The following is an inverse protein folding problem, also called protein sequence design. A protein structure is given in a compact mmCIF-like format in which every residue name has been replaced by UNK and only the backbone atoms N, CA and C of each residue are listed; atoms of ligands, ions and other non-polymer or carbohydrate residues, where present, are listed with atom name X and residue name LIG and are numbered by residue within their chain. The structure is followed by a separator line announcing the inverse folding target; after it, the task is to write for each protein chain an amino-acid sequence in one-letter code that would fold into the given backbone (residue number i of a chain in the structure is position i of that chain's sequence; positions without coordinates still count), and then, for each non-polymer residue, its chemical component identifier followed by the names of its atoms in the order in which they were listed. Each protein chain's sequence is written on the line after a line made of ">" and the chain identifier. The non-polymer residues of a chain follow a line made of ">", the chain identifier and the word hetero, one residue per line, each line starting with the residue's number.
data_IF_570210271334
#
_entry.id   IF_570210271334
#
_cell.length_a   1.000
_cell.length_b   1.000
_cell.length_c   1.000
_cell.angle_alpha   90.00
_cell.angle_beta   90.00
_cell.angle_gamma   90.00
#
_symmetry.space_group_name_H-M   'P 1'
#
loop_
_entity.id
_entity.type
_entity.pdbx_description
1 polymer ?
#
# COMPACT_ATOMS: atom_id res chain seq x y z
N UNK A 1 6.33 32.60 11.86
CA UNK A 1 6.93 31.70 12.37
C UNK A 1 6.71 30.40 11.59
N UNK A 2 7.06 30.08 10.71
CA UNK A 2 7.25 28.65 10.21
C UNK A 2 6.90 27.68 10.92
N UNK A 3 6.37 26.60 9.89
CA UNK A 3 5.77 25.77 10.34
C UNK A 3 6.92 24.24 10.82
N UNK A 4 6.70 23.64 11.64
CA UNK A 4 7.56 22.70 12.02
C UNK A 4 7.06 21.29 11.09
N UNK A 5 8.63 20.61 10.86
CA UNK A 5 8.78 19.41 9.69
C UNK A 5 8.07 18.17 10.42
N UNK A 6 7.64 17.30 9.88
CA UNK A 6 7.41 15.62 9.85
C UNK A 6 7.74 14.80 9.07
N UNK A 7 8.16 14.17 9.22
CA UNK A 7 9.04 13.61 7.99
C UNK A 7 7.97 12.07 8.01
N UNK A 8 7.45 11.96 6.67
CA UNK A 8 7.04 10.89 6.46
C UNK A 8 7.59 9.46 5.79
N UNK A 9 7.90 8.64 6.56
CA UNK A 9 8.73 7.57 5.86
C UNK A 9 7.92 6.50 5.75
N UNK A 10 7.28 6.44 3.82
CA UNK A 10 6.05 5.15 3.82
C UNK A 10 7.46 4.46 3.45
N UNK A 11 6.67 3.18 3.37
CA UNK A 11 7.54 2.01 2.70
C UNK A 11 6.09 0.98 2.17
N UNK A 12 6.96 0.00 1.52
CA UNK A 12 5.95 -1.68 1.65
C UNK A 12 7.19 -2.17 1.37
N UNK A 13 7.43 -2.94 2.52
CA UNK A 13 8.74 -4.04 2.31
C UNK A 13 8.20 -5.03 1.68
N UNK A 14 9.24 -5.71 1.13
CA UNK A 14 8.83 -7.33 0.31
C UNK A 14 7.79 -8.27 0.57
N UNK A 15 6.70 -8.45 0.45
CA UNK A 15 6.30 -9.47 1.38
C UNK A 15 7.44 -10.95 1.45
N UNK A 16 7.33 -11.53 3.05
CA UNK A 16 8.30 -12.62 2.65
C UNK A 16 7.73 -13.99 2.63
N UNK A 17 7.30 -13.62 1.67
CA UNK A 17 6.75 -15.11 1.03
C UNK A 17 7.07 -15.12 -0.95
N UNK A 18 6.58 -16.45 -1.32
CA UNK A 18 6.95 -16.93 -2.23
C UNK A 18 7.91 -16.89 -3.06
N UNK A 19 9.14 -17.73 -1.89
CA UNK A 19 10.09 -17.66 -1.86
C UNK A 19 11.16 -19.72 -2.00
N UNK A 20 11.96 -19.79 -2.26
CA UNK A 20 13.12 -21.04 -1.98
C UNK A 20 13.83 -21.20 -0.92
N UNK A 21 14.52 -22.28 -0.73
CA UNK A 21 14.92 -22.90 0.62
C UNK A 21 15.66 -21.76 0.75
N UNK A 22 16.37 -20.68 0.04
CA UNK A 22 16.75 -19.89 0.63
C UNK A 22 16.23 -18.48 1.21
N UNK A 23 15.07 -18.52 1.35
CA UNK A 23 14.41 -17.23 1.76
C UNK A 23 14.92 -15.76 1.56
N UNK A 24 15.03 -15.58 0.46
CA UNK A 24 15.47 -14.66 -0.15
C UNK A 24 14.26 -13.19 -0.17
N UNK A 25 13.32 -13.25 -0.29
CA UNK A 25 12.36 -12.18 0.33
C UNK A 25 11.81 -11.94 1.92
N UNK A 26 11.90 -13.11 2.46
CA UNK A 26 12.06 -12.63 3.86
C UNK A 26 13.35 -12.25 4.46
N UNK A 27 14.78 -12.38 4.12
CA UNK A 27 15.82 -11.83 4.32
C UNK A 27 15.67 -10.31 3.40
N UNK A 28 14.74 -10.24 3.11
CA UNK A 28 14.87 -8.75 2.11
C UNK A 28 14.21 -7.84 2.99
N UNK A 29 12.82 -8.54 3.50
CA UNK A 29 11.68 -7.95 4.01
C UNK A 29 12.38 -7.55 5.41
N UNK A 30 13.39 -8.11 6.26
CA UNK A 30 14.25 -8.19 7.43
C UNK A 30 14.90 -6.84 7.16
N UNK A 31 15.58 -6.35 6.00
CA UNK A 31 16.39 -5.69 5.63
C UNK A 31 15.90 -4.32 5.68
N UNK A 32 14.85 -4.29 4.69
CA UNK A 32 13.67 -3.00 4.53
C UNK A 32 13.34 -2.83 5.90
N UNK A 33 13.08 -3.39 6.40
CA UNK A 33 12.58 -3.11 8.10
C UNK A 33 13.70 -2.50 8.77
N UNK A 34 14.90 -3.34 8.91
CA UNK A 34 15.83 -2.83 9.75
C UNK A 34 16.39 -1.01 9.14
N UNK A 35 16.48 -1.06 7.60
CA UNK A 35 16.89 0.30 7.22
C UNK A 35 16.20 1.39 7.71
N UNK A 36 14.50 1.35 7.95
CA UNK A 36 13.62 2.67 8.53
C UNK A 36 14.31 2.38 10.25
N UNK A 37 14.59 1.55 11.12
CA UNK A 37 15.08 1.60 12.42
C UNK A 37 16.06 2.08 12.52
N UNK A 38 17.11 1.75 11.73
CA UNK A 38 18.26 2.26 11.96
C UNK A 38 18.34 3.82 11.35
N UNK A 39 17.55 4.37 9.95
CA UNK A 39 17.37 5.71 9.10
C UNK A 39 16.74 6.44 10.97
N UNK A 40 16.02 6.05 11.60
CA UNK A 40 14.80 6.57 12.73
C UNK A 40 16.08 6.74 14.07
N UNK A 41 17.05 5.98 13.85
CA UNK A 41 18.07 5.80 15.49
C UNK A 41 19.38 6.61 14.74
N UNK A 42 19.89 7.94 15.88
CA UNK A 42 20.84 8.35 15.70
C UNK A 42 22.12 7.64 16.07
N UNK A 43 23.05 7.48 15.07
CA UNK A 43 24.36 7.12 15.23
C UNK A 43 24.64 5.73 14.42
N UNK A 44 23.07 4.82 14.33
CA UNK A 44 22.74 3.88 13.57
C UNK A 44 22.56 3.89 11.36
N UNK A 45 22.58 4.87 11.63
CA UNK A 45 22.43 5.50 10.15
C UNK A 45 23.68 5.51 9.23
N UNK A 46 24.74 5.23 9.87
CA UNK A 46 26.22 5.45 9.16
C UNK A 46 26.45 5.17 7.81
N UNK A 47 25.74 4.15 6.99
CA UNK A 47 25.71 3.44 5.98
C UNK A 47 24.51 3.62 4.64
N UNK A 48 23.93 4.86 5.42
CA UNK A 48 22.70 5.39 4.46
C UNK A 48 23.19 7.17 3.99
N UNK A 49 23.32 6.74 2.64
CA UNK A 49 23.31 7.98 2.41
C UNK A 49 22.43 8.71 0.67
N UNK A 50 22.27 9.93 0.71
CA UNK A 50 21.46 10.14 -0.24
C UNK A 50 22.37 10.48 -1.83
N UNK A 51 21.59 10.57 -2.55
CA UNK A 51 22.20 10.74 -4.24
C UNK A 51 23.71 11.85 -4.45
N UNK A 52 23.72 12.76 -3.34
CA UNK A 52 24.52 13.76 -3.41
C UNK A 52 25.83 13.20 -2.45
N UNK A 53 25.42 12.59 -1.66
CA UNK A 53 26.77 11.65 -1.04
C UNK A 53 26.13 12.17 0.33
N UNK A 54 25.27 12.71 1.09
CA UNK A 54 25.30 13.23 2.36
C UNK A 54 24.92 11.97 3.06
N UNK A 55 25.66 11.16 4.72
CA UNK A 55 25.00 10.25 5.13
C UNK A 55 24.10 10.67 6.12
N UNK A 56 23.42 9.74 6.62
CA UNK A 56 22.85 10.14 7.69
C UNK A 56 21.13 9.54 7.60
N UNK A 57 20.23 10.00 8.56
CA UNK A 57 18.86 9.72 8.51
C UNK A 57 18.71 10.55 9.10
N UNK A 58 17.55 10.53 10.41
CA UNK A 58 16.97 11.48 10.91
C UNK A 58 17.71 12.10 12.22
N UNK A 59 18.00 13.44 12.52
CA UNK A 59 18.70 13.62 13.71
C UNK A 59 17.54 13.95 14.90
N UNK A 60 18.53 13.56 16.00
CA UNK A 60 17.61 13.18 17.25
C UNK A 60 16.45 14.81 17.00
N UNK A 61 15.48 14.63 17.75
CA UNK A 61 14.55 15.41 18.09
C UNK A 61 13.67 15.92 17.07
N UNK A 62 14.11 14.96 15.32
CA UNK A 62 12.85 15.10 14.04
C UNK A 62 11.75 14.38 14.40
N UNK A 63 10.90 14.88 14.31
CA UNK A 63 9.10 14.49 14.41
C UNK A 63 8.97 13.29 12.93
N UNK A 64 8.78 12.49 13.02
CA UNK A 64 8.18 11.07 12.09
C UNK A 64 7.40 10.33 12.21
N UNK A 65 6.50 9.57 10.75
CA UNK A 65 6.02 8.44 10.58
C UNK A 65 6.51 7.71 9.99
N UNK A 66 6.09 6.07 10.66
CA UNK A 66 6.13 5.42 9.62
C UNK A 66 4.95 4.45 9.01
N UNK A 67 4.49 4.94 7.58
CA UNK A 67 3.39 4.56 7.33
C UNK A 67 3.53 3.38 6.07
N UNK A 68 2.95 2.53 5.78
CA UNK A 68 2.46 1.33 4.68
C UNK A 68 2.62 0.21 5.60
N UNK A 69 2.09 -0.97 4.45
CA UNK A 69 1.59 -2.13 5.17
C UNK A 69 3.34 -2.99 5.07
N UNK A 70 4.05 -3.28 6.28
CA UNK A 70 5.47 -3.74 6.48
C UNK A 70 5.32 -4.64 5.99
N UNK A 71 4.58 -5.84 5.68
CA UNK A 71 4.56 -7.39 5.32
C UNK A 71 5.06 -7.88 6.60
N UNK A 72 5.26 -7.97 7.74
CA UNK A 72 5.63 -8.68 9.05
C UNK A 72 4.60 -8.44 10.03
N UNK A 73 4.43 -9.88 9.99
CA UNK A 73 3.30 -10.00 11.59
C UNK A 73 4.35 -10.38 12.56
N UNK A 74 4.35 -10.21 13.87
CA UNK A 74 5.15 -10.46 14.86
C UNK A 74 4.73 -12.03 15.56
N UNK A 75 3.71 -12.60 15.35
CA UNK A 75 3.05 -14.07 15.48
C UNK A 75 2.91 -15.07 14.71
N UNK A 76 2.31 -14.08 13.22
CA UNK A 76 1.47 -14.76 11.96
C UNK A 76 2.64 -14.95 11.32
N UNK A 77 3.65 -14.09 10.99
CA UNK A 77 4.13 -13.60 9.65
C UNK A 77 5.28 -14.77 9.49
N UNK A 78 5.49 -14.75 7.98
CA UNK A 78 6.44 -15.21 7.21
C UNK A 78 8.36 -14.72 7.74
N UNK A 79 8.27 -13.40 8.13
CA UNK A 79 9.89 -12.70 8.23
C UNK A 79 10.34 -13.12 8.87
N UNK A 80 12.03 -12.81 8.37
CA UNK A 80 13.47 -14.03 9.01
C UNK A 80 13.40 -13.07 11.07
N UNK A 81 13.93 -13.49 11.22
CA UNK A 81 13.90 -12.96 12.77
C UNK A 81 13.40 -11.77 13.36
N UNK A 82 12.07 -12.09 13.15
CA UNK A 82 10.67 -11.65 13.85
C UNK A 82 11.29 -9.96 13.64
N UNK A 83 11.55 -9.13 12.15
CA UNK A 83 11.98 -8.57 11.48
C UNK A 83 10.77 -6.88 12.22
N UNK A 84 9.91 -6.69 11.74
CA UNK A 84 9.07 -5.83 12.70
C UNK A 84 8.73 -6.14 14.03
N UNK A 85 9.64 -6.14 15.04
CA UNK A 85 9.80 -5.98 16.23
C UNK A 85 11.08 -5.20 16.57
N UNK A 86 11.85 -4.72 15.51
CA UNK A 86 12.96 -3.49 15.20
C UNK A 86 12.15 -2.15 15.39
N UNK A 87 11.06 -2.43 14.83
CA UNK A 87 10.43 -1.36 14.84
C UNK A 87 9.38 -1.42 16.09
N UNK A 88 8.24 -2.40 16.58
CA UNK A 88 7.21 -2.37 17.21
C UNK A 88 7.80 -2.14 18.40
N UNK A 89 9.44 -2.95 19.03
CA UNK A 89 10.00 -2.40 20.18
C UNK A 89 11.28 -1.04 20.21
N UNK A 90 10.83 -0.62 18.98
CA UNK A 90 11.96 0.62 18.87
C UNK A 90 11.80 1.63 19.89
N UNK A 91 12.71 2.09 20.92
CA UNK A 91 12.15 3.32 22.00
C UNK A 91 12.10 4.20 20.98
N UNK A 92 12.30 4.65 19.81
CA UNK A 92 11.90 6.12 19.27
C UNK A 92 10.40 5.70 18.43
N UNK A 93 9.73 4.43 18.11
CA UNK A 93 9.03 4.43 17.80
C UNK A 93 7.83 4.57 18.40
N UNK A 94 6.61 5.31 18.19
CA UNK A 94 5.50 5.15 19.32
C UNK A 94 4.04 3.98 19.21
N UNK A 95 4.12 2.79 19.71
CA UNK A 95 3.39 1.59 19.47
C UNK A 95 1.98 1.56 20.45
N UNK A 96 1.87 2.53 21.58
CA UNK A 96 1.37 2.36 22.51
C UNK A 96 -0.29 2.41 21.75
N UNK A 97 -0.78 2.83 20.23
CA UNK A 97 -2.39 2.33 19.42
C UNK A 97 -2.10 1.44 18.81
N UNK A 98 -2.32 0.28 18.76
CA UNK A 98 -2.74 -0.44 17.46
C UNK A 98 -4.29 -0.23 17.47
N UNK A 99 -4.48 0.27 16.38
CA UNK A 99 -5.92 0.28 15.73
C UNK A 99 -6.68 -1.22 15.35
N UNK A 100 -8.00 -1.19 16.07
CA UNK A 100 -8.72 -2.36 15.71
C UNK A 100 -9.82 -2.15 15.24
N UNK A 101 -10.36 -3.56 14.64
CA UNK A 101 -11.74 -3.40 13.67
C UNK A 101 -12.63 -4.32 13.92
N UNK A 102 -13.98 -3.96 14.13
CA UNK A 102 -15.53 -4.68 13.97
C UNK A 102 -14.95 -5.46 12.90
N UNK A 103 -14.76 -4.89 11.82
CA UNK A 103 -14.54 -5.86 10.48
C UNK A 103 -13.58 -7.01 10.59
N UNK A 104 -12.46 -6.43 11.24
CA UNK A 104 -11.34 -7.57 11.07
C UNK A 104 -11.58 -8.77 12.01
N UNK A 105 -12.45 -8.38 13.03
CA UNK A 105 -13.17 -9.90 13.85
C UNK A 105 -14.08 -10.26 13.33
N UNK A 106 -14.94 -10.01 12.28
CA UNK A 106 -15.93 -10.96 11.14
C UNK A 106 -15.48 -11.31 10.24
N UNK A 107 -14.06 -10.77 10.08
CA UNK A 107 -13.25 -11.67 8.69
C UNK A 107 -12.69 -12.85 9.02
N UNK A 108 -11.93 -12.25 10.59
CA UNK A 108 -11.47 -13.90 11.16
C UNK A 108 -12.51 -14.88 11.51
N UNK A 109 -13.83 -14.69 11.71
CA UNK A 109 -14.91 -15.29 11.92
C UNK A 109 -15.42 -16.18 10.57
N UNK A 110 -15.37 -15.35 9.77
CA UNK A 110 -15.82 -16.00 8.30
C UNK A 110 -14.96 -16.58 7.42
N UNK A 111 -13.41 -17.14 8.05
CA UNK A 111 -12.34 -17.00 6.96
C UNK A 111 -12.35 -18.52 7.52
N UNK A 112 -12.94 -18.72 9.39
CA UNK A 112 -13.32 -20.21 9.79
C UNK A 112 -11.39 -20.77 10.31
N UNK A 113 -11.51 -21.86 9.31
CA UNK A 113 -10.78 -22.55 9.79
C UNK A 113 -9.00 -22.03 9.42
N UNK A 114 -9.04 -21.23 8.51
CA UNK A 114 -7.57 -20.76 7.85
C UNK A 114 -7.35 -19.95 9.07
N UNK A 115 -8.17 -19.40 10.42
CA UNK A 115 -7.60 -18.98 11.55
C UNK A 115 -7.48 -19.49 12.45
N UNK A 116 -7.60 -20.79 12.58
CA UNK A 116 -7.36 -21.83 13.32
C UNK A 116 -6.30 -21.86 13.87
N UNK A 117 -5.16 -21.52 13.39
CA UNK A 117 -3.93 -21.75 13.65
C UNK A 117 -3.33 -20.58 14.17
N UNK A 118 -4.13 -19.35 13.59
CA UNK A 118 -3.87 -17.53 14.25
C UNK A 118 -3.67 -17.49 15.34
N UNK A 119 -2.29 -17.10 16.25
CA UNK A 119 -2.27 -16.74 17.47
C UNK A 119 -2.11 -15.45 18.07
N UNK A 120 -2.11 -14.08 16.77
CA UNK A 120 -2.47 -13.07 16.68
C UNK A 120 -3.98 -12.63 17.52
N UNK A 121 -3.97 -11.42 18.38
CA UNK A 121 -5.68 -11.05 18.27
C UNK A 121 -5.91 -10.40 17.22
N UNK A 122 -6.75 -11.48 16.63
CA UNK A 122 -8.14 -11.13 15.57
C UNK A 122 -8.64 -9.49 15.00
N UNK A 123 -8.54 -8.91 16.24
CA UNK A 123 -9.12 -7.57 16.58
C UNK A 123 -7.98 -6.67 15.70
N UNK A 124 -6.94 -7.22 15.54
CA UNK A 124 -5.77 -6.65 14.95
C UNK A 124 -5.56 -7.01 13.34
N UNK A 125 -6.27 -7.60 13.02
CA UNK A 125 -6.07 -8.54 11.56
C UNK A 125 -6.34 -7.32 10.44
N UNK A 126 -6.32 -7.81 9.35
CA UNK A 126 -6.77 -7.15 7.81
C UNK A 126 -8.03 -7.28 7.77
N UNK A 127 -9.10 -7.04 7.32
CA UNK A 127 -10.15 -7.49 7.25
C UNK A 127 -10.69 -7.86 5.58
N UNK A 128 -11.56 -8.45 4.54
CA UNK A 128 -11.29 -9.26 3.26
C UNK A 128 -12.30 -7.73 2.29
N UNK A 129 -12.60 -6.81 2.84
CA UNK A 129 -13.41 -5.90 2.40
C UNK A 129 -12.67 -4.98 1.67
N UNK A 130 -12.18 -4.59 0.11
CA UNK A 130 -12.08 -3.26 0.04
C UNK A 130 -12.17 -2.26 0.32
N UNK A 131 -10.94 -1.25 1.17
CA UNK A 131 -11.50 -0.47 1.82
C UNK A 131 -10.56 0.60 2.23
N UNK A 132 -10.96 1.92 2.32
CA UNK A 132 -9.92 3.33 2.31
C UNK A 132 -10.32 3.82 4.03
N UNK A 133 -9.18 4.19 4.43
CA UNK A 133 -9.13 4.91 5.84
C UNK A 133 -9.34 6.41 5.75
N UNK A 134 -9.86 6.68 6.89
CA UNK A 134 -9.98 8.31 7.03
C UNK A 134 -9.17 8.74 8.26
N UNK A 135 -8.12 9.93 8.16
CA UNK A 135 -7.30 9.97 9.41
C UNK A 135 -7.42 11.46 9.13
N UNK A 136 -7.50 12.21 10.92
CA UNK A 136 -7.04 13.75 11.01
C UNK A 136 -5.62 13.45 11.76
N UNK A 137 -4.87 14.16 11.32
CA UNK A 137 -3.51 14.67 11.60
C UNK A 137 -3.46 16.20 12.32
N UNK A 138 -3.58 16.48 13.32
CA UNK A 138 -3.61 17.32 14.07
C UNK A 138 -1.90 18.26 13.93
N UNK A 139 -1.46 19.01 13.17
CA UNK A 139 -0.58 19.90 12.55
C UNK A 139 -0.45 20.86 13.50
N UNK A 140 -1.47 21.71 14.38
CA UNK A 140 -1.88 23.01 14.59
C UNK A 140 -0.42 23.60 15.36
N UNK A 141 0.83 23.18 15.86
CA UNK A 141 1.30 23.65 16.76
C UNK A 141 2.89 22.84 15.65
N UNK A 142 2.45 22.33 14.83
CA UNK A 142 3.98 21.94 14.26
C UNK A 142 4.31 20.47 14.46
N UNK A 143 4.24 20.15 15.50
CA UNK A 143 4.50 18.74 16.18
C UNK A 143 3.55 17.53 15.50
N UNK A 144 4.37 16.29 15.37
CA UNK A 144 3.59 15.27 15.31
C UNK A 144 3.61 13.97 16.99
N UNK A 145 2.56 14.68 17.67
CA UNK A 145 2.81 13.75 19.26
C UNK A 145 1.62 12.78 19.21
N UNK A 146 1.84 11.88 20.16
CA UNK A 146 0.92 11.18 20.41
C UNK A 146 -0.43 11.48 20.46
N UNK A 147 -1.32 10.83 20.06
CA UNK A 147 -2.91 11.38 19.92
C UNK A 147 -3.42 12.51 18.65
N UNK A 148 -2.15 12.51 18.19
CA UNK A 148 -2.58 13.89 16.81
C UNK A 148 -3.09 13.31 15.31
N UNK A 149 -2.87 12.07 15.48
CA UNK A 149 -3.30 10.80 14.54
C UNK A 149 -4.66 10.40 15.28
N UNK A 150 -5.79 10.52 14.70
CA UNK A 150 -7.10 10.04 14.81
C UNK A 150 -7.74 8.89 13.50
N UNK A 151 -7.58 8.38 14.04
CA UNK A 151 -8.58 7.52 12.88
C UNK A 151 -9.66 7.50 13.08
N UNK A 152 -10.64 8.19 12.36
CA UNK A 152 -11.96 8.74 12.23
C UNK A 152 -13.10 7.71 11.56
N UNK A 153 -12.69 6.79 10.50
CA UNK A 153 -13.58 6.24 9.69
C UNK A 153 -12.78 4.71 8.87
N UNK A 154 -13.33 3.86 8.76
CA UNK A 154 -12.88 3.00 7.47
C UNK A 154 -14.20 2.66 6.59
N UNK A 155 -13.78 3.06 5.67
CA UNK A 155 -15.11 3.23 4.61
C UNK A 155 -14.77 1.98 3.94
N UNK A 156 -15.25 0.92 3.40
CA UNK A 156 -15.92 -0.13 2.63
C UNK A 156 -15.87 0.53 1.30
N UNK A 157 -15.53 0.03 -0.08
CA UNK A 157 -15.68 0.20 -1.18
C UNK A 157 -16.81 -0.60 -1.69
N UNK A 158 -18.00 0.14 -2.66
CA UNK A 158 -19.00 -0.63 -2.81
C UNK A 158 -19.27 -0.46 -3.96
N UNK A 159 -19.56 -1.77 -5.07
CA UNK A 159 -19.31 -1.85 -6.50
C UNK A 159 -20.90 -0.44 -6.91
N UNK A 160 -21.26 -0.24 -8.04
CA UNK A 160 -22.56 0.08 -8.58
C UNK A 160 -24.06 -0.17 -7.95
N UNK A 161 -23.73 -1.67 -7.44
CA UNK A 161 -25.50 -1.97 -7.08
C UNK A 161 -25.35 -1.53 -5.50
N UNK A 162 -24.20 -0.78 -4.59
CA UNK A 162 -24.01 -1.07 -3.56
C UNK A 162 -23.75 -1.98 -2.50
N UNK A 163 -22.93 -2.58 -3.41
CA UNK A 163 -22.61 -4.46 -2.34
C UNK A 163 -21.04 -4.32 -2.20
N UNK A 164 -20.41 -4.17 -1.48
CA UNK A 164 -19.21 -5.26 -1.15
C UNK A 164 -18.66 -5.71 -2.49
N UNK A 165 -17.18 -5.37 -2.48
CA UNK A 165 -16.68 -6.34 -3.76
C UNK A 165 -16.85 -7.44 -3.49
N UNK A 166 -17.10 -8.73 -3.99
CA UNK A 166 -17.07 -9.80 -3.87
C UNK A 166 -14.77 -10.01 -3.55
N UNK A 167 -14.54 -11.64 -3.09
CA UNK A 167 -13.32 -11.42 -2.81
C UNK A 167 -12.69 -11.90 -4.21
N UNK A 168 -11.46 -11.02 -4.28
CA UNK A 168 -10.53 -10.92 -5.45
C UNK A 168 -11.42 -10.31 -6.86
N UNK A 169 -12.53 -9.64 -6.40
CA UNK A 169 -13.42 -8.88 -7.41
C UNK A 169 -12.82 -7.40 -7.50
N UNK A 170 -11.72 -6.90 -6.69
CA UNK A 170 -11.33 -6.05 -6.99
C UNK A 170 -9.57 -6.10 -6.07
N UNK A 171 -8.79 -5.20 -6.61
CA UNK A 171 -7.57 -5.65 -6.37
C UNK A 171 -6.32 -4.33 -6.42
N UNK A 172 -7.40 -2.97 -5.57
CA UNK A 172 -7.07 -1.59 -5.22
C UNK A 172 -5.66 -1.11 -4.98
N UNK A 173 -4.83 -0.42 -6.14
CA UNK A 173 -3.43 0.30 -5.73
C UNK A 173 -3.57 1.48 -5.39
N UNK A 174 -4.04 2.73 -5.69
CA UNK A 174 -3.88 3.72 -6.08
C UNK A 174 -5.32 4.58 -5.95
N UNK A 175 -5.04 5.58 -4.85
CA UNK A 175 -5.95 6.73 -4.71
C UNK A 175 -5.91 7.73 -4.41
N UNK A 176 -6.87 8.68 -5.17
CA UNK A 176 -6.51 10.21 -5.38
C UNK A 176 -7.97 10.91 -4.88
N UNK A 177 -7.21 12.07 -4.34
CA UNK A 177 -8.60 12.78 -4.09
C UNK A 177 -8.92 13.81 -4.63
N UNK A 178 -10.04 14.25 -4.85
CA UNK A 178 -10.70 15.25 -5.95
C UNK A 178 -11.16 16.62 -4.80
N UNK A 179 -11.03 17.53 -5.25
CA UNK A 179 -11.75 18.86 -4.50
C UNK A 179 -12.88 19.08 -4.36
N UNK A 180 -13.98 18.04 -5.10
CA UNK A 180 -15.14 17.73 -4.82
C UNK A 180 -15.72 16.90 -3.70
N UNK A 181 -14.53 16.21 -2.96
CA UNK A 181 -14.81 15.31 -2.31
C UNK A 181 -15.46 14.22 -2.99
N UNK A 182 -14.16 13.40 -3.63
CA UNK A 182 -14.98 12.21 -4.49
C UNK A 182 -13.54 11.76 -4.19
N UNK A 183 -13.29 10.08 -4.45
CA UNK A 183 -12.41 9.70 -4.51
C UNK A 183 -11.89 8.96 -5.95
N UNK A 184 -11.03 8.60 -6.61
CA UNK A 184 -10.50 8.16 -7.92
C UNK A 184 -9.57 6.53 -6.94
N UNK A 185 -10.23 5.57 -7.80
CA UNK A 185 -9.51 4.51 -7.20
C UNK A 185 -9.15 3.47 -8.67
N UNK A 186 -7.76 3.33 -8.63
CA UNK A 186 -7.44 2.38 -9.40
C UNK A 186 -7.35 0.76 -9.19
N UNK A 187 -7.66 -0.13 -9.63
CA UNK A 187 -7.50 -1.43 -9.87
C UNK A 187 -6.57 -1.91 -10.41
N UNK A 188 -5.92 -3.20 -10.28
CA UNK A 188 -4.43 -4.06 -11.03
C UNK A 188 -5.49 -5.21 -11.98
N UNK A 189 -7.04 -5.35 -11.45
CA UNK A 189 -7.38 -6.66 -11.92
C UNK A 189 -6.80 -8.01 -11.39
N UNK A 190 -6.92 -8.72 -12.30
CA UNK A 190 -6.09 -10.13 -12.26
C UNK A 190 -6.60 -10.98 -13.65
N UNK A 191 -5.78 -11.00 -14.30
CA UNK A 191 -5.25 -11.26 -15.62
C UNK A 191 -5.32 -13.03 -15.86
N UNK A 192 -5.33 -13.40 -14.56
CA UNK A 192 -5.52 -15.11 -14.85
C UNK A 192 -6.48 -15.35 -14.69
N UNK A 193 -7.45 -14.49 -14.23
CA UNK A 193 -9.42 -15.01 -14.01
C UNK A 193 -9.99 -14.09 -14.83
N UNK A 194 -9.04 -13.26 -15.52
CA UNK A 194 -9.67 -12.23 -16.99
C UNK A 194 -10.59 -11.33 -16.19
N UNK A 195 -9.93 -10.68 -15.25
CA UNK A 195 -10.24 -9.70 -14.26
C UNK A 195 -9.91 -8.33 -14.69
N UNK A 196 -10.33 -7.54 -15.36
CA UNK A 196 -9.90 -6.01 -16.05
C UNK A 196 -9.52 -5.08 -15.30
N UNK A 197 -8.47 -4.58 -15.31
CA UNK A 197 -7.84 -3.60 -13.97
C UNK A 197 -8.75 -2.15 -14.84
N UNK A 198 -9.21 -1.48 -14.00
CA UNK A 198 -9.99 -0.33 -14.16
C UNK A 198 -9.50 0.95 -13.31
N UNK A 199 -9.84 2.04 -13.74
CA UNK A 199 -10.07 3.69 -12.53
C UNK A 199 -11.33 4.12 -12.70
N UNK A 200 -11.78 3.77 -11.34
CA UNK A 200 -13.50 4.44 -11.23
C UNK A 200 -13.37 5.55 -9.63
N UNK A 201 -14.53 5.99 -10.16
CA UNK A 201 -14.50 6.81 -8.99
C UNK A 201 -15.53 6.21 -8.05
N UNK A 202 -15.52 6.72 -6.78
CA UNK A 202 -15.96 6.37 -5.73
C UNK A 202 -16.69 7.95 -4.70
N UNK A 203 -17.68 7.89 -4.40
CA UNK A 203 -17.65 8.97 -2.99
C UNK A 203 -17.24 8.55 -1.59
N UNK A 204 -17.12 9.46 -0.90
CA UNK A 204 -16.59 9.61 0.47
C UNK A 204 -17.26 8.63 1.69
N UNK A 205 -18.36 7.75 0.81
CA UNK A 205 -19.22 6.98 1.49
C UNK A 205 -18.98 5.67 1.05
N UNK A 206 -17.92 5.24 0.34
CA UNK A 206 -17.56 4.18 -0.75
C UNK A 206 -18.35 3.71 -2.07
N UNK A 207 -18.90 4.68 -2.32
CA UNK A 207 -20.00 3.92 -3.33
C UNK A 207 -19.25 4.32 -4.70
N UNK A 208 -19.69 3.26 -5.55
CA UNK A 208 -19.02 3.55 -7.14
C UNK A 208 -19.94 4.23 -7.71
N UNK A 209 -19.85 5.50 -8.47
CA UNK A 209 -21.02 5.39 -9.49
C UNK A 209 -20.16 6.11 -10.68
N UNK A 210 -19.00 6.08 -11.45
CA UNK A 210 -18.11 6.30 -12.25
C UNK A 210 -17.33 5.51 -12.90
N UNK A 211 -17.73 5.10 -13.81
CA UNK A 211 -16.02 3.78 -14.85
C UNK A 211 -15.78 4.98 -15.76
N UNK A 212 -14.16 4.69 -15.75
CA UNK A 212 -13.25 5.70 -16.66
C UNK A 212 -12.51 4.25 -17.76
N UNK A 213 -13.35 3.99 -18.81
CA UNK A 213 -13.27 3.23 -19.72
C UNK A 213 -11.61 2.99 -20.02
N UNK A 214 -11.10 1.95 -19.70
CA UNK A 214 -9.94 1.49 -19.99
C UNK A 214 -9.67 0.99 -21.50
N UNK A 215 -8.45 1.65 -21.64
CA UNK A 215 -8.37 1.26 -23.81
C UNK A 215 -7.97 -0.58 -23.57
N UNK A 216 -8.74 -0.95 -24.44
CA UNK A 216 -8.38 -2.51 -24.98
C UNK A 216 -6.97 -2.92 -24.59
N UNK A 217 -5.88 -2.19 -25.11
CA UNK A 217 -4.89 -2.76 -24.89
C UNK A 217 -4.49 -3.13 -23.44
N UNK A 218 -5.28 -2.70 -22.79
CA UNK A 218 -4.92 -2.74 -21.54
C UNK A 218 -6.00 -4.15 -20.79
N UNK A 219 -6.58 -4.87 -21.15
CA UNK A 219 -7.26 -5.72 -21.28
C UNK A 219 -6.72 -6.93 -21.28
N UNK A 220 -6.75 -7.94 -20.10
CA UNK A 220 -6.22 -9.86 -20.52
C UNK A 220 -7.48 -10.39 -21.20
N UNK A 221 -6.77 -10.69 -22.43
CA UNK A 221 -7.27 -11.74 -23.37
C UNK A 221 -7.29 -13.39 -22.59
N UNK A 222 -8.59 -13.85 -23.01
CA UNK A 222 -8.64 -15.14 -22.68
C UNK A 222 -7.09 -16.49 -23.33
N UNK A 223 -6.62 -15.53 -24.14
CA UNK A 223 -5.38 -16.54 -25.20
C UNK A 223 -4.58 -16.23 -24.63
N UNK A 224 -4.29 -15.27 -23.77
CA UNK A 224 -3.15 -14.66 -23.39
C UNK A 224 -1.96 -13.95 -24.34
N UNK A 225 -2.53 -13.09 -25.06
CA UNK A 225 -1.70 -12.52 -26.64
C UNK A 225 -1.91 -11.32 -25.98
N UNK A 226 -2.92 -10.71 -25.24
CA UNK A 226 -2.99 -9.17 -25.23
C UNK A 226 -3.29 -9.09 -23.68
N UNK A 227 -2.70 -7.78 -23.05
CA UNK A 227 -3.32 -7.13 -22.04
C UNK A 227 -2.39 -6.47 -20.67
N UNK A 228 -2.70 -6.59 -19.41
CA UNK A 228 -2.03 -6.37 -18.22
C UNK A 228 -1.10 -7.75 -18.30
N UNK A 229 -0.26 -7.56 -17.44
CA UNK A 229 0.63 -8.86 -16.46
C UNK A 229 0.07 -8.83 -15.41
N UNK A 230 -0.81 -9.99 -14.42
CA UNK A 230 -1.12 -10.09 -13.21
C UNK A 230 -0.04 -9.83 -12.42
N UNK A 231 -0.28 -8.92 -11.05
CA UNK A 231 0.31 -8.46 -10.59
C UNK A 231 1.31 -7.47 -10.63
N UNK A 232 1.11 -6.52 -11.77
CA UNK A 232 1.99 -5.62 -12.43
C UNK A 232 1.89 -4.70 -13.23
N UNK A 233 0.11 -4.09 -13.17
CA UNK A 233 -1.02 -3.58 -13.69
C UNK A 233 -0.91 -1.87 -13.30
N UNK A 234 -2.01 -1.39 -12.73
CA UNK A 234 -2.61 -0.30 -12.62
C UNK A 234 -1.96 0.08 -11.06
N UNK A 235 -0.41 -0.11 -10.88
CA UNK A 235 -0.18 0.56 -8.99
C UNK A 235 -0.42 2.07 -9.00
N UNK A 236 -0.18 2.86 -9.74
CA UNK A 236 -0.33 4.28 -9.51
C UNK A 236 -1.43 5.09 -9.58
N UNK A 237 -1.77 6.22 -9.14
CA UNK A 237 -3.13 7.18 -9.37
C UNK A 237 -2.29 8.51 -8.89
N UNK A 238 -2.69 9.39 -9.41
CA UNK A 238 -2.42 10.48 -9.17
C UNK A 238 -3.39 11.64 -9.97
N UNK A 239 -3.96 12.41 -9.48
CA UNK A 239 -4.60 13.78 -10.29
C UNK A 239 -3.84 14.81 -10.26
N UNK A 240 -4.15 15.90 -11.02
CA UNK A 240 -3.32 17.46 -11.30
C UNK A 240 -4.03 18.32 -10.26
N UNK A 241 -3.30 19.35 -10.18
CA UNK A 241 -4.19 20.51 -8.69
C UNK A 241 -5.18 20.39 -9.14
N UNK A 242 -5.33 20.94 -10.52
CA UNK A 242 -6.44 22.00 -11.56
C UNK A 242 -7.34 20.54 -12.38
N UNK A 243 -7.34 19.49 -11.56
CA UNK A 243 -7.97 18.10 -11.93
C UNK A 243 -8.10 18.29 -13.08
N UNK A 244 -7.17 18.37 -14.17
CA UNK A 244 -7.51 18.22 -15.62
C UNK A 244 -7.17 17.77 -16.25
N UNK A 245 -6.43 16.61 -15.39
CA UNK A 245 -5.33 15.58 -15.70
C UNK A 245 -5.47 14.24 -14.23
N UNK A 246 -5.87 13.15 -14.96
CA UNK A 246 -5.53 11.91 -14.29
C UNK A 246 -4.45 10.92 -14.61
N UNK A 247 -3.22 10.40 -14.21
CA UNK A 247 -2.22 9.58 -14.56
C UNK A 247 -2.50 8.30 -13.92
N UNK A 248 -2.14 7.34 -14.51
CA UNK A 248 -2.19 5.76 -13.96
C UNK A 248 -0.92 5.29 -14.65
N UNK A 249 -0.28 4.17 -14.41
CA UNK A 249 0.91 3.60 -14.96
C UNK A 249 0.77 1.92 -14.72
N UNK A 250 1.24 1.18 -15.64
CA UNK A 250 1.48 0.18 -15.01
C UNK A 250 2.61 -0.40 -14.74
N UNK A 251 2.99 -1.22 -13.23
CA UNK A 251 4.53 -1.92 -13.11
C UNK A 251 5.25 -1.72 -14.15
N UNK A 252 4.34 -3.01 -15.11
CA UNK A 252 5.30 -3.35 -16.06
C UNK A 252 4.68 -3.47 -17.45
N UNK A 253 5.70 -3.99 -18.64
CA UNK A 253 5.36 -3.92 -20.18
C UNK A 253 3.83 -4.78 -20.10
N UNK A 254 2.85 -4.09 -21.11
CA UNK A 254 1.77 -5.02 -21.25
C UNK A 254 2.90 -6.65 -22.17
N UNK A 255 1.83 -7.37 -22.12
CA UNK A 255 1.60 -8.83 -22.68
C UNK A 255 2.47 -8.92 -24.37
N UNK A 256 1.52 -7.78 -25.18
CA UNK A 256 2.21 -7.44 -26.39
C UNK A 256 3.55 -6.58 -26.93
N UNK A 257 3.63 -5.83 -25.83
CA UNK A 257 4.92 -4.50 -25.47
C UNK A 257 6.01 -5.51 -25.50
N UNK A 258 6.13 -5.94 -24.61
CA UNK A 258 7.47 -7.33 -24.86
C UNK A 258 8.25 -7.89 -23.49
N UNK A 259 8.70 -8.32 -23.41
CA UNK A 259 9.03 -9.29 -21.76
C UNK A 259 8.83 -8.48 -20.82
N UNK A 260 8.79 -9.09 -19.44
CA UNK A 260 8.81 -8.42 -18.57
C UNK A 260 10.76 -7.38 -18.34
N UNK A 261 10.43 -6.66 -17.26
CA UNK A 261 11.89 -6.11 -17.40
C UNK A 261 12.26 -7.09 -16.07
N UNK A 262 14.15 -6.72 -16.10
CA UNK A 262 14.87 -7.71 -15.52
C UNK A 262 16.11 -6.68 -15.22
N UNK A 263 16.79 -7.39 -14.34
CA UNK A 263 18.27 -6.54 -13.86
C UNK A 263 19.00 -6.53 -15.58
N UNK A 264 18.77 -7.31 -16.68
CA UNK A 264 19.39 -7.09 -17.90
C UNK A 264 18.30 -6.89 -18.99
N UNK A 265 17.32 -6.78 -18.83
CA UNK A 265 16.42 -5.96 -19.82
C UNK A 265 15.23 -5.28 -19.37
N UNK A 266 15.64 -3.88 -20.06
CA UNK A 266 14.33 -3.42 -19.99
C UNK A 266 13.41 -3.65 -20.26
N UNK A 267 12.19 -3.22 -20.25
CA UNK A 267 10.75 -3.14 -20.93
C UNK A 267 10.05 -1.63 -21.31
N UNK A 268 8.94 -1.80 -21.70
CA UNK A 268 8.15 -0.56 -21.89
C UNK A 268 6.52 -0.26 -21.23
N UNK A 269 6.98 0.80 -19.85
CA UNK A 269 5.96 0.90 -19.20
C UNK A 269 4.92 1.91 -19.76
N UNK A 270 3.52 1.94 -19.85
CA UNK A 270 2.66 2.71 -20.49
C UNK A 270 2.03 3.44 -18.63
N UNK A 271 2.29 4.49 -19.31
CA UNK A 271 1.52 5.58 -18.71
C UNK A 271 -0.21 6.21 -19.06
N UNK A 272 -1.21 5.92 -18.83
CA UNK A 272 -2.43 6.23 -19.24
C UNK A 272 -3.14 7.55 -18.27
N UNK A 273 -3.24 8.28 -19.62
CA UNK A 273 -3.45 9.77 -18.73
C UNK A 273 -4.74 9.92 -19.80
N UNK A 274 -5.62 10.99 -18.47
CA UNK A 274 -7.57 10.74 -19.11
C UNK A 274 -7.78 12.17 -18.48
N UNK A 275 -8.66 12.68 -19.54
CA UNK A 275 -9.80 13.87 -19.08
C UNK A 275 -10.88 13.43 -19.10
#
# INVERSE_FOLDING_TARGET
>A
MWGETIHVLASHPTPPVFDGPEDRNGTRNHDEIRFWADYVTPGQNSYIYDDTGNFGGLNAGESFVIMGDQNADPFDGDSTNNAILQLLDHPLVNTAVTPSGEGAIKAAIIQGENNNNHQGNSAFDTANDARFYTLDIDLSDGNLEQGYVTFKDVTTLLDTEGNPFPERGIDPEGIALTNKGTLFISSEGDANSLLNPFVNQFSLAGEQFQELTVPNKFLPTADGSSGIRNNQAFESLTITPDERFLYTAVENALIQDGPRSSLEEESAVRILLRF
#
